data_IF_515360201515
#
_entry.id   IF_515360201515
#
_cell.length_a   1.000
_cell.length_b   1.000
_cell.length_c   1.000
_cell.angle_alpha   90.00
_cell.angle_beta   90.00
_cell.angle_gamma   90.00
#
_symmetry.space_group_name_H-M   'P 1'
#
loop_
_entity.id
_entity.type
_entity.pdbx_description
1 polymer ?
#
# COMPACT_ATOMS: atom_id res chain seq x y z
N UNK A 1 7.70 43.39 -26.24
CA UNK A 1 8.57 42.06 -25.56
C UNK A 1 7.70 42.09 -24.18
N UNK A 2 6.90 41.95 -23.78
CA UNK A 2 6.07 41.53 -22.38
C UNK A 2 6.38 40.33 -21.91
N UNK A 3 7.54 40.43 -20.63
CA UNK A 3 7.92 38.79 -20.02
C UNK A 3 6.21 38.65 -19.15
N UNK A 4 5.64 38.24 -19.37
CA UNK A 4 4.93 37.42 -18.07
C UNK A 4 5.29 36.54 -17.28
N UNK A 5 5.66 36.76 -16.60
CA UNK A 5 6.44 35.94 -15.23
C UNK A 5 4.86 35.35 -14.59
N UNK A 6 3.67 34.31 -15.77
CA UNK A 6 2.79 33.55 -14.83
C UNK A 6 3.52 32.95 -13.38
N UNK A 7 3.54 33.46 -12.25
CA UNK A 7 3.82 32.41 -11.03
C UNK A 7 2.94 31.31 -11.15
N UNK A 8 4.14 30.12 -11.89
CA UNK A 8 3.40 28.54 -11.78
C UNK A 8 3.67 28.31 -10.57
N UNK A 9 1.90 28.37 -10.11
CA UNK A 9 1.79 27.36 -8.71
C UNK A 9 2.29 25.88 -8.86
N UNK A 10 3.79 25.57 -8.43
CA UNK A 10 4.06 24.16 -8.27
C UNK A 10 3.47 23.12 -8.26
N UNK A 11 1.84 23.34 -7.41
CA UNK A 11 1.27 22.12 -7.15
C UNK A 11 0.37 21.91 -8.26
N UNK A 12 -0.13 23.06 -8.72
CA UNK A 12 -1.10 22.69 -9.81
C UNK A 12 -0.98 21.40 -11.08
N UNK A 13 0.25 21.11 -11.86
CA UNK A 13 0.99 20.33 -12.49
C UNK A 13 0.78 19.06 -12.05
N UNK A 14 0.90 18.84 -10.59
CA UNK A 14 0.95 17.59 -9.31
C UNK A 14 -0.15 17.05 -9.69
N UNK A 15 -1.16 17.62 -9.28
CA UNK A 15 -2.49 18.02 -8.65
C UNK A 15 -3.24 17.08 -10.31
N UNK A 16 -2.83 17.72 -11.70
CA UNK A 16 -3.43 17.32 -12.57
C UNK A 16 -2.66 15.59 -13.64
N UNK A 17 -1.52 15.76 -12.62
CA UNK A 17 -0.88 14.00 -13.03
C UNK A 17 -1.65 13.49 -12.34
N UNK A 18 -2.05 13.88 -11.17
CA UNK A 18 -2.72 12.45 -9.62
C UNK A 18 -4.03 12.64 -9.87
N UNK A 19 -4.95 13.47 -10.84
CA UNK A 19 -6.09 13.84 -11.24
C UNK A 19 -6.13 12.05 -12.39
N UNK A 20 -5.65 12.71 -13.05
CA UNK A 20 -5.40 11.89 -14.88
C UNK A 20 -5.13 10.14 -14.48
N UNK A 21 -3.90 10.25 -13.27
CA UNK A 21 -3.78 8.85 -12.81
C UNK A 21 -4.84 8.44 -12.27
N UNK A 22 -5.50 9.31 -11.12
CA UNK A 22 -6.89 8.14 -10.69
C UNK A 22 -7.83 7.80 -11.72
N UNK A 23 -7.87 8.93 -12.25
CA UNK A 23 -9.42 8.26 -13.41
C UNK A 23 -8.85 7.33 -14.35
N UNK A 24 -7.56 6.99 -14.83
CA UNK A 24 -7.26 6.27 -15.58
C UNK A 24 -6.96 4.82 -14.77
N UNK A 25 -6.64 4.85 -13.60
CA UNK A 25 -6.89 3.72 -12.63
C UNK A 25 -7.92 3.59 -11.86
N UNK A 26 -9.74 4.40 -12.00
CA UNK A 26 -10.43 3.84 -11.46
C UNK A 26 -11.04 3.28 -12.82
N UNK A 27 -10.96 3.83 -13.69
CA UNK A 27 -11.61 2.91 -15.56
C UNK A 27 -11.05 1.37 -15.80
N UNK A 28 -9.55 1.50 -14.97
CA UNK A 28 -8.93 -0.22 -15.14
C UNK A 28 -9.48 -1.59 -14.44
N UNK A 29 -10.00 -1.84 -15.48
CA UNK A 29 -10.59 -3.28 -15.39
C UNK A 29 -10.33 -4.11 -14.33
N UNK A 30 -8.76 -4.14 -14.40
CA UNK A 30 -7.86 -5.10 -13.33
C UNK A 30 -8.50 -4.68 -11.93
N UNK A 31 -8.93 -3.29 -11.61
CA UNK A 31 -9.00 -2.65 -10.36
C UNK A 31 -10.40 -3.87 -9.97
N UNK A 32 -11.46 -3.55 -10.52
CA UNK A 32 -12.81 -4.01 -10.91
C UNK A 32 -12.66 -5.11 -10.07
N UNK A 33 -11.62 -6.44 -10.53
CA UNK A 33 -11.41 -7.88 -10.42
C UNK A 33 -10.98 -7.84 -8.48
N UNK A 34 -10.03 -7.07 -8.28
CA UNK A 34 -9.75 -7.23 -7.04
C UNK A 34 -10.10 -6.82 -6.41
N UNK A 35 -11.35 -5.30 -6.69
CA UNK A 35 -12.48 -5.23 -5.51
C UNK A 35 -13.30 -5.93 -5.33
N UNK A 36 -13.64 -7.00 -6.40
CA UNK A 36 -14.76 -7.85 -6.48
C UNK A 36 -14.31 -9.45 -5.22
N UNK A 37 -12.49 -9.57 -5.97
CA UNK A 37 -12.47 -10.11 -4.97
C UNK A 37 -12.10 -9.98 -3.15
N UNK A 38 -12.32 -8.63 -3.32
CA UNK A 38 -12.07 -8.11 -1.71
C UNK A 38 -13.55 -8.66 -0.89
N UNK A 39 -14.70 -8.11 -2.16
CA UNK A 39 -16.13 -8.53 -1.26
C UNK A 39 -16.09 -9.88 -0.90
N UNK A 40 -15.35 -10.71 -1.92
CA UNK A 40 -16.05 -11.89 -1.95
C UNK A 40 -15.13 -12.12 -0.58
N UNK A 41 -14.21 -12.24 -0.25
CA UNK A 41 -13.39 -12.63 0.94
C UNK A 41 -13.84 -11.86 2.22
N UNK A 42 -14.86 -10.80 2.10
CA UNK A 42 -15.72 -10.30 3.33
C UNK A 42 -16.39 -10.92 3.54
N UNK A 43 -17.51 -11.39 1.82
CA UNK A 43 -18.31 -12.64 1.98
C UNK A 43 -17.85 -13.95 3.11
N UNK A 44 -17.22 -13.95 2.21
CA UNK A 44 -16.57 -15.61 3.08
C UNK A 44 -16.24 -15.15 4.99
N UNK A 45 -15.34 -14.03 5.24
CA UNK A 45 -15.38 -14.09 6.59
C UNK A 45 -16.71 -13.59 7.17
N UNK A 46 -18.20 -13.56 6.95
CA UNK A 46 -19.18 -13.53 7.40
C UNK A 46 -19.97 -14.79 7.46
N UNK A 47 -19.87 -15.50 6.28
CA UNK A 47 -20.18 -16.95 6.44
C UNK A 47 -19.37 -17.62 7.47
N UNK A 48 -17.90 -17.98 7.53
CA UNK A 48 -17.45 -18.39 8.35
C UNK A 48 -17.65 -17.80 9.83
N UNK A 49 -18.23 -16.57 10.14
CA UNK A 49 -18.86 -16.03 11.26
C UNK A 49 -19.94 -16.89 11.97
N UNK A 50 -20.64 -17.33 10.79
CA UNK A 50 -21.91 -17.91 10.85
C UNK A 50 -21.87 -19.24 11.56
N UNK A 51 -20.56 -19.90 11.26
CA UNK A 51 -20.21 -21.64 11.71
C UNK A 51 -19.72 -21.54 13.24
N UNK A 52 -19.36 -20.02 13.91
CA UNK A 52 -19.01 -19.67 14.88
C UNK A 52 -20.06 -19.63 16.30
N UNK A 53 -20.40 -20.48 17.12
CA UNK A 53 -20.82 -19.86 17.54
C UNK A 53 -20.73 -19.09 19.09
N UNK A 54 -19.61 -19.01 19.42
CA UNK A 54 -19.66 -17.90 20.53
C UNK A 54 -18.22 -16.82 19.82
N UNK A 55 -18.48 -15.56 19.49
CA UNK A 55 -17.61 -14.49 19.17
C UNK A 55 -17.58 -14.56 17.65
N UNK A 56 -18.82 -14.95 16.95
CA UNK A 56 -19.07 -14.45 15.68
C UNK A 56 -18.31 -12.83 15.31
N UNK A 57 -18.40 -12.09 16.15
CA UNK A 57 -18.03 -10.58 15.81
C UNK A 57 -16.73 -10.21 15.93
N UNK A 58 -15.84 -11.29 16.46
CA UNK A 58 -14.48 -11.55 16.64
C UNK A 58 -13.89 -11.80 15.23
N UNK A 59 -14.62 -13.16 14.94
CA UNK A 59 -14.16 -13.56 13.67
C UNK A 59 -14.15 -13.07 12.66
N UNK A 60 -15.66 -12.19 12.52
CA UNK A 60 -15.68 -11.47 11.42
C UNK A 60 -14.40 -10.30 11.50
N UNK A 61 -14.35 -9.57 12.32
CA UNK A 61 -13.13 -8.43 12.11
C UNK A 61 -11.92 -9.12 11.92
N UNK A 62 -11.37 -9.81 12.32
CA UNK A 62 -10.01 -10.44 12.06
C UNK A 62 -9.65 -11.20 11.06
N UNK A 63 -11.07 -11.51 10.41
CA UNK A 63 -11.01 -12.24 8.60
C UNK A 63 -11.16 -11.01 7.73
N UNK A 64 -12.32 -10.24 8.36
CA UNK A 64 -12.19 -8.81 7.48
C UNK A 64 -11.17 -7.83 7.15
N UNK A 65 -10.66 -7.85 8.28
CA UNK A 65 -8.97 -6.71 8.66
C UNK A 65 -8.30 -7.51 7.46
N UNK A 66 -8.13 -9.10 7.77
CA UNK A 66 -7.25 -9.59 6.84
C UNK A 66 -7.26 -9.59 5.76
N UNK A 67 -8.97 -9.56 5.16
CA UNK A 67 -9.41 -9.29 3.88
C UNK A 67 -8.57 -7.94 3.02
N UNK A 68 -9.14 -6.78 3.76
CA UNK A 68 -8.80 -5.63 3.55
C UNK A 68 -7.30 -5.40 3.55
N UNK A 69 -6.29 -5.99 4.31
CA UNK A 69 -4.86 -5.51 3.92
C UNK A 69 -4.24 -6.40 3.34
N UNK A 70 -4.95 -8.04 2.33
CA UNK A 70 -4.38 -8.47 0.96
C UNK A 70 -4.79 -7.79 0.15
N UNK A 71 -6.34 -7.28 -0.14
CA UNK A 71 -6.90 -6.54 -1.20
C UNK A 71 -5.61 -5.32 -1.67
N UNK A 72 -6.47 -4.68 -0.42
CA UNK A 72 -5.41 -3.00 -0.70
C UNK A 72 -4.03 -3.28 -1.06
N UNK A 73 -3.10 -4.41 -0.17
CA UNK A 73 -1.82 -4.52 -0.66
C UNK A 73 -1.59 -5.02 -2.02
N UNK A 74 -2.47 -6.11 -2.37
CA UNK A 74 -2.61 -6.80 -3.83
C UNK A 74 -2.99 -5.51 -4.89
N UNK A 75 -3.57 -4.87 -4.70
CA UNK A 75 -3.91 -3.31 -5.35
C UNK A 75 -2.64 -2.98 -5.49
N UNK A 76 -2.61 -2.11 -4.37
CA UNK A 76 -0.99 -1.63 -4.19
C UNK A 76 0.18 -2.16 -4.79
N UNK A 77 0.22 -3.22 -4.98
CA UNK A 77 1.21 -3.94 -6.25
C UNK A 77 1.29 -4.26 -7.22
N UNK A 78 -0.20 -4.44 -8.05
CA UNK A 78 -0.54 -4.71 -9.30
C UNK A 78 -0.03 -3.28 -9.32
N UNK A 79 -1.05 -2.33 -9.11
CA UNK A 79 -1.33 -1.00 -10.01
C UNK A 79 -0.05 -0.40 -10.11
N UNK A 80 0.41 -0.36 -8.84
CA UNK A 80 2.06 0.43 -8.48
C UNK A 80 2.77 -0.19 -9.75
N UNK A 81 3.39 -1.37 -9.92
CA UNK A 81 3.48 -2.35 -10.69
C UNK A 81 3.46 -1.80 -12.33
N UNK A 82 2.45 -1.98 -12.27
CA UNK A 82 2.03 -1.62 -13.81
C UNK A 82 2.46 -0.06 -14.71
N UNK A 83 2.16 1.24 -13.33
CA UNK A 83 2.45 2.60 -13.61
C UNK A 83 3.28 2.67 -14.14
N UNK A 84 4.62 2.24 -14.65
CA UNK A 84 5.59 2.85 -15.45
C UNK A 84 5.90 1.41 -16.63
N UNK A 85 5.28 0.57 -16.22
CA UNK A 85 5.70 -0.17 -16.97
C UNK A 85 4.68 -0.22 -18.63
N UNK A 86 3.51 0.05 -18.32
CA UNK A 86 2.71 0.50 -19.43
C UNK A 86 3.22 1.76 -19.73
N UNK A 87 3.47 2.42 -19.66
CA UNK A 87 4.61 4.00 -20.22
C UNK A 87 5.72 3.52 -20.84
N UNK A 88 6.24 2.61 -20.44
CA UNK A 88 7.62 2.67 -21.61
C UNK A 88 7.56 1.60 -22.51
N UNK A 89 6.37 0.42 -22.48
CA UNK A 89 5.90 -0.16 -23.49
C UNK A 89 5.27 0.47 -24.48
N UNK A 90 4.13 1.68 -24.14
CA UNK A 90 3.81 2.73 -25.22
C UNK A 90 4.33 4.24 -25.77
N UNK A 91 5.70 3.98 -25.15
CA UNK A 91 6.76 4.86 -25.34
C UNK A 91 6.09 6.42 -25.01
N UNK A 92 4.89 6.43 -23.99
CA UNK A 92 3.82 7.72 -24.14
C UNK A 92 4.61 8.75 -23.26
N UNK A 93 5.88 7.97 -22.50
CA UNK A 93 6.73 9.17 -21.47
C UNK A 93 6.87 10.17 -22.47
N UNK A 94 7.65 9.74 -23.74
CA UNK A 94 8.47 11.16 -24.06
C UNK A 94 7.17 12.10 -24.18
N UNK A 95 5.98 11.62 -24.70
CA UNK A 95 5.14 13.31 -24.86
C UNK A 95 4.64 13.57 -23.58
N UNK A 96 4.38 12.73 -22.51
CA UNK A 96 4.43 13.49 -20.88
C UNK A 96 5.22 14.23 -20.65
N UNK A 97 6.62 14.34 -20.90
CA UNK A 97 7.64 14.59 -20.98
C UNK A 97 7.55 16.32 -21.40
N UNK A 98 7.52 16.18 -22.36
CA UNK A 98 7.21 17.29 -23.22
C UNK A 98 6.53 18.82 -22.72
N UNK A 99 6.19 18.70 -21.50
CA UNK A 99 5.62 19.71 -20.37
C UNK A 99 6.80 20.00 -19.97
N UNK A 100 6.74 21.09 -19.18
CA UNK A 100 7.75 22.06 -18.03
C UNK A 100 7.83 21.55 -16.82
N UNK A 101 7.45 19.82 -16.44
CA UNK A 101 7.17 19.75 -15.29
C UNK A 101 8.49 18.53 -14.99
N UNK A 102 8.84 18.74 -13.94
CA UNK A 102 9.80 17.99 -13.17
C UNK A 102 9.78 16.30 -12.96
N UNK A 103 10.59 15.83 -13.27
CA UNK A 103 10.25 14.35 -13.16
C UNK A 103 9.58 13.58 -11.86
N UNK A 104 10.78 14.29 -10.96
CA UNK A 104 10.26 14.33 -9.73
C UNK A 104 9.00 14.57 -9.21
N UNK A 105 8.17 15.64 -9.72
CA UNK A 105 6.74 16.07 -9.32
C UNK A 105 5.86 15.31 -10.36
N UNK A 106 6.45 14.61 -11.43
CA UNK A 106 5.45 13.70 -12.44
C UNK A 106 5.22 12.46 -11.18
N UNK A 107 6.53 12.31 -10.84
CA UNK A 107 6.41 10.45 -10.04
C UNK A 107 5.25 10.71 -8.93
N UNK A 108 5.69 11.64 -8.75
CA UNK A 108 4.47 12.55 -7.17
C UNK A 108 3.20 12.47 -7.32
N UNK A 109 2.85 13.02 -8.76
CA UNK A 109 1.67 13.23 -9.21
C UNK A 109 0.64 11.63 -9.31
N UNK A 110 1.69 10.99 -10.28
CA UNK A 110 1.44 9.56 -10.01
C UNK A 110 1.11 8.56 -8.87
N UNK A 111 2.09 8.83 -8.74
CA UNK A 111 1.91 8.31 -6.90
C UNK A 111 0.58 8.90 -5.84
N UNK A 112 0.50 9.82 -6.18
CA UNK A 112 -0.87 10.52 -5.53
C UNK A 112 -2.07 10.07 -6.24
N UNK A 113 -2.06 9.39 -6.97
CA UNK A 113 -3.22 9.38 -8.22
C UNK A 113 -3.40 7.51 -7.93
N UNK A 114 -2.64 7.60 -7.56
CA UNK A 114 -2.83 5.73 -6.72
C UNK A 114 -3.09 5.75 -5.41
N UNK A 115 -2.24 6.63 -4.94
CA UNK A 115 -2.64 6.59 -3.40
C UNK A 115 -4.14 7.27 -2.76
N UNK A 116 -5.15 7.85 -4.06
CA UNK A 116 -6.37 8.07 -4.38
C UNK A 116 -6.94 6.99 -4.42
N UNK A 117 -6.66 5.77 -5.22
CA UNK A 117 -7.54 4.90 -5.62
C UNK A 117 -7.06 3.55 -4.49
N UNK A 118 -6.45 3.45 -4.00
CA UNK A 118 -6.29 2.86 -2.86
C UNK A 118 -6.82 3.60 -1.59
N UNK A 119 -6.97 4.57 -1.38
CA UNK A 119 -7.69 5.12 -0.29
C UNK A 119 -9.61 5.38 -0.11
N UNK A 120 -9.68 5.22 -2.13
CA UNK A 120 -11.11 4.95 -1.95
C UNK A 120 -11.53 3.37 -1.36
N UNK A 121 -10.59 2.38 -2.47
CA UNK A 121 -10.58 1.42 -2.41
C UNK A 121 -10.54 0.64 -0.49
N UNK A 122 -9.51 1.28 -0.36
CA UNK A 122 -9.98 0.77 1.57
C UNK A 122 -11.04 1.62 2.45
N UNK A 123 -11.73 2.81 1.77
CA UNK A 123 -12.97 3.07 2.44
C UNK A 123 -13.99 2.50 2.23
N UNK A 124 -14.39 2.03 1.26
CA UNK A 124 -15.32 0.92 1.19
C UNK A 124 -15.22 -0.16 1.35
N UNK A 125 -14.46 -0.80 2.02
CA UNK A 125 -14.07 -2.28 2.07
C UNK A 125 -14.19 -2.26 3.87
N UNK A 126 -13.43 -0.77 4.33
CA UNK A 126 -13.45 -0.44 6.05
C UNK A 126 -14.89 -0.28 6.16
N UNK A 127 -15.56 0.43 5.84
CA UNK A 127 -16.91 1.11 5.61
C UNK A 127 -18.09 -0.60 5.50
N UNK A 128 -17.92 -1.19 4.83
CA UNK A 128 -18.59 -2.67 4.73
C UNK A 128 -18.30 -3.27 5.86
N UNK A 129 -17.12 -3.48 6.07
CA UNK A 129 -16.48 -4.35 7.30
C UNK A 129 -16.81 -3.77 8.52
N UNK A 130 -17.18 -2.64 8.61
CA UNK A 130 -17.61 -1.83 10.20
C UNK A 130 -19.14 -2.47 10.10
N UNK A 131 -19.75 -1.82 8.51
CA UNK A 131 -21.36 -2.26 9.02
C UNK A 131 -21.43 -3.31 9.31
N UNK A 132 -20.61 -4.60 8.53
CA UNK A 132 -20.86 -6.33 9.25
C UNK A 132 -20.85 -6.60 10.63
N UNK A 133 -19.55 -5.72 10.96
CA UNK A 133 -19.50 -6.10 12.30
C UNK A 133 -20.39 -5.21 13.27
N UNK A 134 -20.92 -4.44 13.02
CA UNK A 134 -21.67 -3.82 14.10
C UNK A 134 -23.36 -4.57 13.68
N UNK A 135 -22.93 -5.16 12.56
CA UNK A 135 -24.66 -5.86 12.04
C UNK A 135 -24.76 -7.45 13.51
N UNK A 136 -23.50 -7.59 13.58
CA UNK A 136 -23.73 -8.62 14.48
C UNK A 136 -23.47 -8.48 16.11
N UNK A 137 -23.56 -7.28 15.94
CA UNK A 137 -23.51 -7.04 17.86
C UNK A 137 -22.15 -6.38 18.00
N UNK A 138 -21.15 -6.32 17.43
CA UNK A 138 -19.85 -6.10 17.72
C UNK A 138 -20.15 -3.90 17.64
N UNK A 139 -18.98 -3.92 18.86
CA UNK A 139 -18.99 -2.38 18.88
C UNK A 139 -17.79 -1.66 18.37
N UNK A 140 -17.88 -1.09 18.01
CA UNK A 140 -16.38 -0.75 16.94
C UNK A 140 -15.85 0.35 18.33
N UNK A 141 -14.84 -0.14 18.27
CA UNK A 141 -14.08 0.84 19.51
C UNK A 141 -12.87 2.08 18.68
N UNK A 142 -12.00 2.53 19.30
CA UNK A 142 -10.75 3.74 18.36
C UNK A 142 -10.29 2.41 18.22
N UNK A 143 -9.85 1.41 18.59
CA UNK A 143 -7.92 0.69 18.38
C UNK A 143 -8.95 0.03 16.75
N UNK A 144 -9.90 -0.24 16.65
CA UNK A 144 -10.90 -0.45 15.43
C UNK A 144 -10.10 0.33 14.27
N UNK A 145 -10.52 1.57 14.29
CA UNK A 145 -10.50 2.35 13.71
C UNK A 145 -9.24 2.98 12.97
N UNK A 146 -8.05 2.75 14.10
CA UNK A 146 -6.55 2.84 14.04
C UNK A 146 -6.39 1.75 13.21
N UNK A 147 -6.87 0.04 13.62
CA UNK A 147 -5.77 -0.64 12.65
C UNK A 147 -6.08 -0.39 11.38
N UNK A 148 -7.78 -0.12 11.15
CA UNK A 148 -8.28 0.14 9.05
C UNK A 148 -7.12 1.22 9.32
N UNK A 149 -7.44 2.34 9.80
CA UNK A 149 -6.50 3.13 8.97
C UNK A 149 -4.50 3.04 9.30
N UNK A 150 -3.76 2.08 9.99
CA UNK A 150 -2.36 1.52 9.41
C UNK A 150 -2.72 0.60 8.57
N UNK A 151 -3.68 0.08 7.81
CA UNK A 151 -3.84 -1.00 6.66
C UNK A 151 -3.40 -0.57 5.30
N UNK A 152 -4.49 0.76 5.79
CA UNK A 152 -4.19 2.01 4.44
C UNK A 152 -2.57 2.27 4.14
N UNK A 153 -1.94 2.34 5.10
CA UNK A 153 -0.60 2.96 5.26
C UNK A 153 0.65 2.09 4.83
N UNK A 154 -0.26 0.75 5.47
CA UNK A 154 0.53 -0.38 4.60
C UNK A 154 0.63 -0.73 3.33
N UNK A 155 -0.77 -0.42 3.16
CA UNK A 155 -1.01 -0.36 1.15
C UNK A 155 -0.14 0.60 0.81
N UNK A 156 -0.39 1.97 0.86
CA UNK A 156 0.66 3.10 0.57
C UNK A 156 2.50 2.78 0.39
N UNK A 157 3.21 2.19 1.69
CA UNK A 157 4.28 1.32 2.08
C UNK A 157 4.41 0.59 0.18
N UNK A 158 3.69 -0.27 0.17
CA UNK A 158 3.49 -1.46 -0.78
C UNK A 158 3.69 -1.10 -2.28
N UNK A 159 2.69 0.07 -2.57
CA UNK A 159 2.54 0.77 -3.85
C UNK A 159 3.68 1.78 -3.58
N UNK A 160 4.43 2.28 -3.08
CA UNK A 160 5.68 2.90 -3.37
C UNK A 160 7.11 1.77 -3.62
N UNK A 161 6.98 0.88 -3.15
CA UNK A 161 8.00 -0.02 -3.85
C UNK A 161 7.98 -0.34 -5.20
N UNK A 162 6.49 -0.65 -5.15
CA UNK A 162 5.98 -1.60 -6.44
C UNK A 162 6.44 -0.08 -7.52
N UNK A 163 6.04 1.18 -7.03
CA UNK A 163 6.04 1.93 -8.18
C UNK A 163 7.77 2.15 -8.10
N UNK A 164 8.50 1.83 -7.46
CA UNK A 164 9.89 2.56 -7.05
C UNK A 164 10.70 1.64 -8.41
N UNK A 165 9.98 -0.01 -7.81
CA UNK A 165 10.52 -0.96 -8.87
C UNK A 165 10.30 -1.15 -10.26
N UNK A 166 8.97 -0.60 -10.32
CA UNK A 166 8.56 -0.45 -11.97
C UNK A 166 9.37 0.29 -12.41
N UNK A 167 9.95 1.26 -12.01
CA UNK A 167 10.80 2.53 -12.70
C UNK A 167 12.33 1.83 -13.42
N UNK A 168 12.88 0.67 -13.15
CA UNK A 168 13.58 -0.07 -13.88
C UNK A 168 13.86 -1.27 -13.80
N UNK A 169 12.55 -1.96 -13.51
CA UNK A 169 12.37 -3.83 -13.98
C UNK A 169 10.72 -3.55 -14.92
N UNK A 170 10.86 -5.27 -15.18
CA UNK A 170 9.96 -5.39 -15.99
C UNK A 170 8.17 -5.26 -14.98
N UNK A 171 7.23 -5.02 -15.39
CA UNK A 171 6.08 -5.10 -14.37
C UNK A 171 5.54 -6.39 -13.65
N UNK A 172 6.39 -7.82 -14.53
CA UNK A 172 5.92 -9.01 -13.71
C UNK A 172 7.33 -9.00 -12.46
N UNK A 173 8.63 -8.78 -12.89
CA UNK A 173 9.33 -8.94 -12.21
C UNK A 173 9.61 -7.90 -10.56
N UNK A 174 8.42 -6.53 -11.12
CA UNK A 174 8.11 -5.59 -9.70
C UNK A 174 7.29 -6.33 -8.87
N UNK A 175 6.33 -6.67 -9.26
CA UNK A 175 5.30 -7.67 -8.88
C UNK A 175 5.70 -8.63 -8.14
N UNK A 176 6.95 -9.20 -8.44
CA UNK A 176 7.08 -10.55 -8.13
C UNK A 176 8.07 -10.20 -6.56
N UNK A 177 9.17 -9.08 -6.32
CA UNK A 177 10.13 -8.67 -5.43
C UNK A 177 8.69 -7.57 -4.78
N UNK A 178 7.95 -7.46 -4.75
CA UNK A 178 7.20 -6.84 -3.92
C UNK A 178 6.05 -7.69 -3.05
N UNK A 179 5.88 -8.76 -3.30
CA UNK A 179 4.98 -9.58 -3.28
C UNK A 179 6.45 -10.56 -1.95
N UNK A 180 7.12 -10.71 -2.57
CA UNK A 180 8.05 -11.32 -1.59
C UNK A 180 8.42 -10.27 -0.15
N UNK A 181 9.07 -8.65 -0.81
CA UNK A 181 8.93 -7.69 0.37
C UNK A 181 7.62 -7.82 1.55
N UNK A 182 6.26 -7.96 0.56
CA UNK A 182 4.65 -8.43 1.28
C UNK A 182 4.74 -9.47 2.24
N UNK A 183 5.22 -10.69 2.27
CA UNK A 183 5.16 -11.83 2.90
C UNK A 183 6.55 -11.87 3.50
N UNK A 184 7.72 -11.50 3.62
CA UNK A 184 8.33 -11.20 4.64
C UNK A 184 8.35 -9.92 5.53
N UNK A 185 8.10 -8.73 4.38
CA UNK A 185 7.31 -7.85 5.72
C UNK A 185 6.66 -7.83 6.74
N UNK A 186 5.46 -8.86 6.38
CA UNK A 186 4.23 -8.94 7.23
C UNK A 186 4.51 -10.17 8.72
N UNK A 187 6.13 -10.84 8.35
CA UNK A 187 6.28 -11.66 8.94
C UNK A 187 7.79 -11.64 9.81
N UNK A 188 8.48 -10.40 9.85
CA UNK A 188 9.38 -9.74 10.05
C UNK A 188 9.77 -10.54 11.54
N UNK A 189 8.77 -10.46 12.70
CA UNK A 189 9.43 -10.59 13.82
C UNK A 189 9.32 -12.09 14.56
N UNK A 190 8.31 -12.70 13.62
CA UNK A 190 8.47 -14.22 13.83
C UNK A 190 9.79 -15.02 13.05
N UNK A 191 10.12 -14.23 11.88
CA UNK A 191 11.60 -14.83 11.05
C UNK A 191 12.53 -14.29 12.08
N UNK A 192 12.80 -13.44 11.99
CA UNK A 192 14.03 -12.62 13.42
C UNK A 192 13.62 -13.72 14.77
N UNK A 193 12.92 -14.09 15.16
CA UNK A 193 12.64 -14.68 16.61
C UNK A 193 13.13 -16.37 16.19
N UNK A 194 13.19 -16.87 14.89
CA UNK A 194 13.48 -18.11 13.90
C UNK A 194 14.87 -18.12 13.92
N UNK A 195 15.50 -16.94 13.05
CA UNK A 195 16.68 -17.08 12.79
C UNK A 195 17.48 -16.56 14.11
N UNK A 196 17.49 -15.95 15.15
CA UNK A 196 18.29 -15.60 16.26
C UNK A 196 17.71 -16.84 17.09
N UNK A 197 17.19 -18.17 17.23
CA UNK A 197 17.12 -19.12 18.04
C UNK A 197 18.21 -20.66 16.94
N UNK A 198 18.20 -20.06 15.63
CA UNK A 198 19.42 -20.78 14.82
C UNK A 198 20.75 -20.92 15.50
N UNK A 199 21.03 -22.13 14.69
CA UNK A 199 22.80 -22.42 15.43
C UNK A 199 23.23 -22.43 13.62
N UNK A 200 22.45 -22.25 13.14
CA UNK A 200 23.15 -21.49 11.75
C UNK A 200 23.95 -20.87 11.72
N UNK A 201 25.58 -20.73 10.88
CA UNK A 201 25.56 -19.39 10.82
C UNK A 201 25.38 -18.24 9.41
N UNK A 202 24.85 -19.09 8.17
CA UNK A 202 24.56 -18.43 7.44
C UNK A 202 23.25 -17.63 7.57
N UNK A 203 22.59 -17.89 8.64
CA UNK A 203 21.47 -17.29 8.56
C UNK A 203 21.14 -16.57 9.47
N UNK A 204 22.84 -15.94 10.70
CA UNK A 204 22.83 -14.40 10.73
C UNK A 204 23.69 -13.78 9.89
N UNK A 205 24.54 -14.47 9.20
CA UNK A 205 25.43 -13.39 8.38
C UNK A 205 24.22 -12.89 7.24
N UNK A 206 23.53 -14.04 6.59
CA UNK A 206 23.23 -13.42 5.19
C UNK A 206 21.69 -13.37 5.74
N UNK A 207 20.54 -14.25 6.44
CA UNK A 207 19.16 -13.53 6.11
C UNK A 207 18.96 -12.79 7.08
N UNK A 208 19.35 -12.63 8.53
CA UNK A 208 19.35 -11.49 9.27
C UNK A 208 19.04 -9.88 8.04
N UNK A 209 20.43 -9.76 7.84
CA UNK A 209 20.65 -8.47 7.51
C UNK A 209 19.50 -8.00 6.22
N UNK A 210 19.39 -9.21 5.52
CA UNK A 210 17.68 -8.52 4.33
C UNK A 210 16.65 -8.70 4.89
N UNK A 211 16.60 -9.94 5.98
CA UNK A 211 15.35 -9.22 6.92
C UNK A 211 15.07 -8.00 7.20
N UNK A 212 16.51 -7.33 8.26
CA UNK A 212 16.45 -5.97 8.74
C UNK A 212 16.28 -4.85 7.61
N UNK A 213 16.61 -4.88 6.10
CA UNK A 213 16.09 -4.14 4.84
C UNK A 213 15.10 -4.27 4.71
N UNK A 214 14.52 -4.96 4.91
CA UNK A 214 12.55 -5.24 4.55
C UNK A 214 12.09 -4.65 5.27
N UNK A 215 11.21 -3.65 5.48
CA UNK A 215 9.96 -2.87 6.05
C UNK A 215 9.27 -3.80 6.91
N UNK A 216 9.33 -3.40 8.05
CA UNK A 216 8.77 -4.31 9.07
C UNK A 216 6.99 -3.82 8.76
N UNK A 217 6.58 -4.79 7.66
CA UNK A 217 4.71 -4.23 7.68
C UNK A 217 3.72 -5.09 9.20
N UNK A 218 4.35 -5.69 9.74
CA UNK A 218 3.74 -6.41 11.47
C UNK A 218 3.20 -5.01 12.14
N UNK A 219 3.88 -4.04 11.95
CA UNK A 219 3.65 -2.72 12.72
C UNK A 219 2.38 -2.19 12.29
N UNK A 220 1.96 -2.51 10.86
CA UNK A 220 0.69 -1.85 10.33
C UNK A 220 -0.63 -3.04 10.57
N UNK A 221 -0.31 -4.43 11.03
CA UNK A 221 -1.35 -5.28 11.14
C UNK A 221 -1.53 -5.26 12.81
N UNK A 222 -2.68 -4.38 13.18
CA UNK A 222 -3.61 -4.62 14.39
C UNK A 222 -4.56 -5.21 14.48
N UNK A 223 -4.51 -6.29 13.68
CA UNK A 223 -6.08 -7.54 13.91
C UNK A 223 -6.38 -7.75 14.83
N UNK A 224 -5.41 -8.65 15.59
CA UNK A 224 -5.65 -8.95 16.76
C UNK A 224 -6.26 -8.17 17.73
N UNK A 225 -5.01 -6.84 17.59
CA UNK A 225 -5.19 -6.06 19.04
C UNK A 225 -6.61 -5.57 19.04
N UNK A 226 -7.13 -5.05 18.24
CA UNK A 226 -8.53 -5.07 17.20
C UNK A 226 -9.78 -5.87 18.11
N UNK A 227 -9.24 -7.04 17.29
CA UNK A 227 -10.23 -8.26 17.90
C UNK A 227 -10.47 -8.56 19.63
N UNK A 228 -9.45 -7.92 20.05
CA UNK A 228 -9.72 -8.15 21.66
C UNK A 228 -9.50 -6.83 22.24
N UNK A 229 -9.85 -5.66 22.08
CA UNK A 229 -9.59 -4.55 21.88
C UNK A 229 -8.72 -4.17 22.76
N UNK A 230 -7.70 -4.22 22.83
CA UNK A 230 -6.68 -3.86 23.58
C UNK A 230 -6.35 -2.49 23.57
N UNK A 231 -5.79 -1.39 24.48
CA UNK A 231 -5.56 -0.52 23.93
C UNK A 231 -3.97 -0.53 23.33
N UNK A 232 -3.81 0.94 22.10
CA UNK A 232 -2.94 1.13 21.61
C UNK A 232 -2.56 2.13 21.94
N UNK A 233 -1.01 2.75 22.10
CA UNK A 233 -0.75 4.13 22.93
C UNK A 233 -0.70 4.97 21.21
N UNK A 234 -0.96 6.33 22.10
CA UNK A 234 -1.06 7.44 20.60
C UNK A 234 0.08 7.21 19.85
N UNK A 235 0.99 7.80 20.98
CA UNK A 235 2.88 7.39 20.77
C UNK A 235 3.10 6.21 19.31
N UNK A 236 2.09 4.94 19.47
CA UNK A 236 2.70 4.18 18.62
C UNK A 236 1.96 4.19 17.06
N UNK A 237 0.88 4.98 16.86
CA UNK A 237 0.24 5.70 15.87
C UNK A 237 1.02 6.56 15.24
N UNK A 238 2.01 7.55 15.69
CA UNK A 238 2.61 8.65 15.47
C UNK A 238 4.13 8.13 14.62
N UNK A 239 4.56 6.81 15.68
CA UNK A 239 5.50 6.30 15.12
C UNK A 239 5.50 5.42 13.93
N UNK A 240 3.87 4.85 13.61
CA UNK A 240 4.01 4.15 12.43
C UNK A 240 3.40 5.04 11.22
N UNK A 241 3.27 6.25 11.64
CA UNK A 241 2.77 7.05 10.28
C UNK A 241 3.78 7.98 9.76
N UNK A 242 5.15 7.89 11.12
CA UNK A 242 6.57 8.42 10.82
C UNK A 242 7.36 7.41 10.07
N UNK A 243 7.12 6.18 10.25
CA UNK A 243 7.52 4.92 9.73
C UNK A 243 7.24 4.71 8.19
N UNK A 244 5.64 5.22 8.51
CA UNK A 244 5.13 5.02 6.43
C UNK A 244 5.93 5.99 5.53
N UNK A 245 5.91 6.97 6.19
CA UNK A 245 6.47 8.59 5.32
C UNK A 245 8.11 8.25 5.13
N UNK A 246 8.52 7.77 5.96
CA UNK A 246 10.20 7.48 6.02
C UNK A 246 10.47 6.44 4.74
N UNK A 247 9.63 5.39 4.34
CA UNK A 247 9.45 4.55 3.37
C UNK A 247 9.03 5.40 1.88
N UNK A 248 8.06 5.93 2.04
CA UNK A 248 7.21 6.11 0.83
C UNK A 248 7.95 7.25 0.26
N UNK A 249 8.78 8.48 1.13
CA UNK A 249 8.85 9.50 0.92
C UNK A 249 10.08 9.58 -0.08
N UNK A 250 11.49 9.05 0.51
CA UNK A 250 12.74 8.43 -0.35
C UNK A 250 12.22 7.72 -1.35
N UNK A 251 11.59 6.58 -1.21
CA UNK A 251 11.47 5.59 -2.61
C UNK A 251 10.80 6.58 -3.74
N UNK A 252 9.57 7.46 -3.52
CA UNK A 252 9.13 8.27 -4.33
C UNK A 252 9.84 9.26 -5.19
N UNK A 253 11.12 9.62 -3.95
CA UNK A 253 11.52 10.18 -4.27
C UNK A 253 12.86 9.84 -5.59
N UNK A 254 13.51 8.90 -4.92
CA UNK A 254 14.60 8.19 -5.88
C UNK A 254 13.96 7.38 -7.30
N UNK A 255 12.85 7.00 -7.03
CA UNK A 255 12.18 6.53 -8.39
C UNK A 255 11.85 7.65 -9.47
N UNK A 256 11.72 9.49 -9.24
CA UNK A 256 11.70 10.49 -9.76
C UNK A 256 13.09 10.84 -10.42
N UNK A 257 14.43 10.93 -9.38
CA UNK A 257 15.76 10.79 -9.97
C UNK A 257 16.43 9.59 -10.96
N UNK A 258 15.54 8.20 -11.13
CA UNK A 258 16.58 7.01 -11.41
C UNK A 258 15.68 7.63 -13.08
N UNK A 259 14.41 7.95 -13.29
CA UNK A 259 13.96 8.98 -14.77
C UNK A 259 14.65 9.62 -15.28
N UNK A 260 15.45 10.65 -14.26
CA UNK A 260 16.50 11.86 -14.86
C UNK A 260 17.45 11.25 -15.56
N UNK A 261 17.95 9.97 -15.14
CA UNK A 261 19.51 9.28 -15.43
C UNK A 261 19.48 8.61 -16.48
N UNK A 262 18.26 8.01 -16.80
CA UNK A 262 17.63 7.28 -17.90
C UNK A 262 17.48 7.70 -19.61
N UNK A 263 17.62 9.54 -19.72
CA UNK A 263 18.04 10.03 -21.18
C UNK A 263 18.71 11.31 -20.97
N UNK A 264 20.16 10.44 -20.14
CA UNK A 264 21.10 11.79 -20.32
C UNK A 264 22.23 10.76 -21.30
#
# INVERSE_FOLDING_TARGET
>A
MTKTSRFRNPVGPVFAVAWVTFLELIFDKILYNFVLFAFLLIGVSYLASQITFLGQDRVILDFGMSAISLSCGIIGVFAGAAMFGREFERRTIFVALARPISRVQFVFGKFLGLAGVLALNWLFLSLTELLLYSSLGGLPKTVTFVALALLALQAFVLAAFAVFFSSFTTTSISVMIVIGIYLIGTNVDPLRAVIEKSKEPWLHHVALPVVNLIPNLSHFNLGLTATYGMPVAPSFVGNSVLYALLWIVPLVYLTGRLLDRREG
#
